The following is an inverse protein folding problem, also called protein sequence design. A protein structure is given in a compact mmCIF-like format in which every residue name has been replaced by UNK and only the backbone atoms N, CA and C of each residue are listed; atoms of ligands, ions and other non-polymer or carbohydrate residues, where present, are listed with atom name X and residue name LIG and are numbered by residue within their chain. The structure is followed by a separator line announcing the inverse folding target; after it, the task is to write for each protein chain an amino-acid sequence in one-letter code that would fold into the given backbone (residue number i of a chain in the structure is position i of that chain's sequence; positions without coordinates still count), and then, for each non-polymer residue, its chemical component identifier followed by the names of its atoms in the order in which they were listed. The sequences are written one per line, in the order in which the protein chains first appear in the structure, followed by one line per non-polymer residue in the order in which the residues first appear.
data_IF_595780786983
#
_entry.id   IF_595780786983
#
_cell.length_a   1.000
_cell.length_b   1.000
_cell.length_c   1.000
_cell.angle_alpha   90.00
_cell.angle_beta   90.00
_cell.angle_gamma   90.00
#
_symmetry.space_group_name_H-M   'P 1'
#
loop_
_entity.id
_entity.type
_entity.pdbx_description
1 polymer ?
#
# COMPACT_ATOMS: atom_id res chain seq x y z
N UNK A 1 16.22 -4.70 -19.28
CA UNK A 1 16.12 -3.34 -18.86
C UNK A 1 16.78 -2.79 -17.57
N UNK A 2 17.49 -2.39 -17.21
CA UNK A 2 18.47 -1.54 -16.48
C UNK A 2 17.43 -0.41 -15.66
N UNK A 3 17.57 -0.84 -14.25
CA UNK A 3 16.40 -0.11 -13.33
C UNK A 3 17.77 1.11 -13.09
N UNK A 4 17.44 1.85 -13.55
CA UNK A 4 18.38 2.82 -12.77
C UNK A 4 17.53 3.73 -11.65
N UNK A 5 17.74 3.70 -10.82
CA UNK A 5 17.26 4.09 -9.72
C UNK A 5 17.07 5.68 -9.13
N UNK A 6 16.60 6.45 -8.83
CA UNK A 6 16.34 8.15 -8.98
C UNK A 6 16.34 8.46 -10.13
N UNK A 7 16.17 8.13 -11.37
CA UNK A 7 15.91 9.08 -12.73
C UNK A 7 14.16 9.32 -13.29
N UNK A 8 13.46 8.72 -11.98
CA UNK A 8 11.88 8.85 -12.32
C UNK A 8 11.49 10.25 -12.84
N UNK A 9 11.94 11.48 -12.35
CA UNK A 9 11.42 12.63 -13.24
C UNK A 9 11.56 12.32 -15.26
N UNK A 10 13.20 12.23 -15.21
CA UNK A 10 13.64 12.38 -16.82
C UNK A 10 12.29 11.07 -17.28
N UNK A 11 12.99 10.03 -16.70
CA UNK A 11 12.01 9.11 -17.32
C UNK A 11 10.55 8.72 -17.64
N UNK A 12 9.50 9.75 -17.08
CA UNK A 12 8.17 10.47 -16.49
C UNK A 12 8.41 11.06 -18.08
N UNK A 13 9.16 11.79 -17.80
CA UNK A 13 8.83 13.15 -19.09
C UNK A 13 8.92 12.07 -20.68
N UNK A 14 10.08 11.20 -21.27
CA UNK A 14 9.87 10.47 -21.70
C UNK A 14 9.00 9.69 -22.16
N UNK A 15 8.16 8.86 -21.14
CA UNK A 15 7.23 7.83 -20.72
C UNK A 15 5.87 8.82 -21.04
N UNK A 16 5.48 9.90 -20.92
CA UNK A 16 4.76 10.75 -21.51
C UNK A 16 4.51 10.56 -22.79
N UNK A 17 5.37 10.49 -23.67
CA UNK A 17 5.13 10.47 -25.19
C UNK A 17 5.18 9.12 -25.58
N UNK A 18 5.07 8.02 -24.77
CA UNK A 18 4.83 6.66 -25.25
C UNK A 18 3.36 6.83 -25.42
N UNK A 19 2.76 6.69 -27.04
CA UNK A 19 1.46 6.33 -27.40
C UNK A 19 0.78 4.62 -26.98
N UNK A 20 1.94 4.11 -26.56
CA UNK A 20 1.61 2.39 -25.70
C UNK A 20 1.37 3.00 -24.66
N UNK A 21 2.04 3.00 -23.78
CA UNK A 21 2.06 3.43 -22.73
C UNK A 21 0.68 4.19 -22.50
N UNK A 22 0.74 5.14 -22.94
CA UNK A 22 -0.64 6.10 -22.84
C UNK A 22 -1.56 5.38 -23.15
N UNK A 23 -2.24 4.73 -23.81
CA UNK A 23 -3.02 3.30 -24.69
C UNK A 23 -3.40 2.57 -23.42
N UNK A 24 -2.32 2.37 -22.77
CA UNK A 24 -2.68 0.88 -21.93
C UNK A 24 -2.90 1.75 -20.25
N UNK A 25 -2.28 3.10 -20.24
CA UNK A 25 -2.86 3.61 -19.08
C UNK A 25 -4.16 4.01 -18.98
N UNK A 26 -4.36 4.73 -19.99
CA UNK A 26 -5.75 5.02 -20.55
C UNK A 26 -7.04 3.54 -20.06
N UNK A 27 -6.68 2.67 -20.99
CA UNK A 27 -7.59 1.53 -20.45
C UNK A 27 -7.46 0.77 -19.12
N UNK A 28 -6.22 0.95 -18.43
CA UNK A 28 -6.19 0.45 -17.18
C UNK A 28 -7.02 1.01 -16.45
N UNK A 29 -6.77 2.42 -16.26
CA UNK A 29 -7.62 3.50 -15.08
C UNK A 29 -9.26 3.43 -16.00
N UNK A 30 -9.89 3.31 -17.16
CA UNK A 30 -10.82 3.33 -17.54
C UNK A 30 -11.84 2.18 -16.88
N UNK A 31 -10.69 0.72 -17.22
CA UNK A 31 -11.15 -0.38 -16.32
C UNK A 31 -11.20 -0.64 -15.22
N UNK A 32 -10.57 -0.01 -14.35
CA UNK A 32 -10.65 0.14 -12.88
C UNK A 32 -11.53 0.68 -12.12
N UNK A 33 -11.59 2.47 -13.15
CA UNK A 33 -12.90 2.74 -12.62
C UNK A 33 -14.18 2.61 -13.16
N UNK A 34 -14.74 1.87 -14.51
CA UNK A 34 -15.78 1.43 -14.63
C UNK A 34 -16.01 -0.12 -13.56
N UNK A 35 -15.31 -0.80 -13.26
CA UNK A 35 -15.82 -2.26 -12.95
C UNK A 35 -16.02 -1.39 -11.29
N UNK A 36 -15.32 -0.82 -10.85
CA UNK A 36 -15.17 0.53 -9.60
C UNK A 36 -17.24 0.58 -9.67
N UNK A 37 -17.34 1.58 -10.25
CA UNK A 37 -18.49 2.07 -10.43
C UNK A 37 -20.16 1.08 -10.61
N UNK A 38 -19.65 0.16 -11.56
CA UNK A 38 -20.69 -1.49 -11.69
C UNK A 38 -20.76 -2.10 -10.23
N UNK A 39 -19.61 -2.12 -9.53
CA UNK A 39 -20.09 -2.78 -8.34
C UNK A 39 -20.46 -1.77 -7.04
N UNK A 40 -20.35 -0.17 -7.22
CA UNK A 40 -20.62 0.64 -6.26
C UNK A 40 -22.28 1.04 -7.01
N UNK A 41 -23.03 0.37 -7.77
CA UNK A 41 -24.00 0.81 -8.41
C UNK A 41 -24.90 -0.49 -7.81
N UNK A 42 -24.74 -1.74 -7.46
CA UNK A 42 -24.79 -2.56 -6.90
C UNK A 42 -25.19 -2.09 -5.60
N UNK A 43 -24.59 -1.24 -4.50
CA UNK A 43 -24.44 -0.91 -3.27
C UNK A 43 -26.15 0.11 -2.92
N UNK A 44 -26.97 -0.72 -2.24
CA UNK A 44 -27.94 0.91 -1.84
C UNK A 44 -27.09 1.90 -1.06
N UNK A 45 -27.53 3.52 -1.15
CA UNK A 45 -26.81 4.12 0.01
C UNK A 45 -25.54 4.38 -0.40
N UNK A 46 -24.79 3.96 -1.11
CA UNK A 46 -23.57 4.05 -1.28
C UNK A 46 -22.75 5.16 -0.58
N UNK A 47 -23.22 6.29 -0.97
CA UNK A 47 -22.58 7.91 0.04
C UNK A 47 -22.75 7.42 1.28
N UNK A 48 -23.63 7.18 1.93
CA UNK A 48 -23.73 6.93 3.57
C UNK A 48 -22.51 5.63 3.92
N UNK A 49 -22.41 4.46 3.40
CA UNK A 49 -21.40 3.69 3.48
C UNK A 49 -20.68 4.46 3.37
N UNK A 50 -19.73 4.96 2.42
CA UNK A 50 -18.77 5.48 2.46
C UNK A 50 -18.29 6.53 3.51
N UNK A 51 -19.55 7.73 4.18
CA UNK A 51 -19.19 8.28 5.78
C UNK A 51 -19.03 7.39 6.26
N UNK A 52 -19.72 6.53 6.79
CA UNK A 52 -19.30 5.39 7.74
C UNK A 52 -17.83 4.88 7.61
N UNK A 53 -17.74 4.37 6.67
CA UNK A 53 -16.02 3.77 6.38
C UNK A 53 -15.21 4.97 6.82
N UNK A 54 -15.44 5.69 6.53
CA UNK A 54 -14.82 7.45 6.72
C UNK A 54 -14.68 7.31 8.19
N UNK A 55 -16.02 7.36 9.17
CA UNK A 55 -15.70 7.74 10.05
C UNK A 55 -15.59 6.58 11.29
N UNK A 56 -15.32 5.57 10.83
CA UNK A 56 -14.78 4.57 11.25
C UNK A 56 -12.87 4.48 10.95
N UNK A 57 -12.73 4.51 10.18
CA UNK A 57 -11.08 5.26 10.35
C UNK A 57 -10.66 6.31 10.79
N UNK A 58 -11.33 7.15 10.88
CA UNK A 58 -11.63 8.55 12.24
C UNK A 58 -11.28 8.12 13.12
N UNK A 59 -12.08 7.24 13.75
CA UNK A 59 -11.96 6.56 15.09
C UNK A 59 -10.80 5.55 15.21
N UNK A 60 -10.66 4.75 14.91
CA UNK A 60 -9.43 3.96 14.71
C UNK A 60 -8.17 4.98 14.66
N UNK A 61 -8.25 6.06 14.30
CA UNK A 61 -6.83 7.05 14.19
C UNK A 61 -6.79 8.03 15.66
N UNK A 62 -7.94 8.14 15.90
CA UNK A 62 -8.27 8.88 17.33
C UNK A 62 -7.98 7.77 18.49
N UNK A 63 -7.99 6.40 18.31
CA UNK A 63 -7.75 5.68 19.44
C UNK A 63 -6.36 4.52 18.87
N UNK A 64 -5.46 5.14 17.91
CA UNK A 64 -4.54 4.90 17.26
C UNK A 64 -3.62 3.48 18.40
N UNK A 65 -3.17 4.22 19.84
CA UNK A 65 -2.30 4.20 20.28
C UNK A 65 -2.85 2.37 21.10
N UNK A 66 -4.20 2.45 21.51
CA UNK A 66 -4.91 0.91 22.06
C UNK A 66 -4.86 0.08 20.97
N UNK A 67 -5.37 0.48 19.78
CA UNK A 67 -5.98 -0.26 19.06
C UNK A 67 -4.12 -0.66 18.29
N UNK A 68 -3.29 -0.10 18.53
CA UNK A 68 -2.24 -1.05 17.86
C UNK A 68 -1.36 -1.79 18.68
N UNK A 69 -1.34 -1.95 20.12
CA UNK A 69 -1.33 -2.72 21.52
C UNK A 69 -2.16 -3.80 21.18
N UNK A 70 -3.33 -3.52 21.15
CA UNK A 70 -4.27 -4.64 20.08
C UNK A 70 -3.94 -5.10 19.17
N UNK A 71 -3.64 -4.28 18.54
CA UNK A 71 -3.29 -5.45 16.58
C UNK A 71 -1.79 -6.07 17.25
N UNK A 72 -1.08 -5.79 18.18
CA UNK A 72 0.24 -6.57 18.42
C UNK A 72 0.04 -7.78 19.24
N UNK A 73 -0.84 -7.61 20.27
CA UNK A 73 -1.09 -9.06 20.84
C UNK A 73 -1.97 -9.99 19.53
N UNK A 74 -2.81 -9.10 19.50
CA UNK A 74 -3.57 -10.53 18.07
C UNK A 74 -2.79 -10.88 16.43
N UNK A 75 -1.20 -10.45 16.62
CA UNK A 75 -0.78 -10.62 15.41
C UNK A 75 0.33 -11.82 16.39
N UNK A 76 0.71 -11.92 17.81
CA UNK A 76 1.65 -12.69 18.13
C UNK A 76 0.55 -13.71 18.65
N UNK A 77 -0.61 -13.75 19.10
CA UNK A 77 -1.63 -15.00 19.26
C UNK A 77 -1.93 -15.43 17.62
N UNK A 78 -1.55 -15.51 17.00
CA UNK A 78 -1.95 -15.65 15.68
C UNK A 78 -0.14 -16.34 15.21
N UNK A 79 0.89 -16.02 16.16
CA UNK A 79 2.76 -16.28 15.65
C UNK A 79 3.35 -15.79 14.97
N UNK A 80 2.46 -14.62 14.69
CA UNK A 80 3.22 -13.45 13.84
C UNK A 80 4.51 -12.62 14.84
N UNK A 81 4.92 -11.83 14.76
CA UNK A 81 5.72 -10.38 15.02
C UNK A 81 5.99 -9.60 14.96
N UNK A 82 5.86 -8.31 15.57
CA UNK A 82 5.91 -6.76 15.48
C UNK A 82 7.28 -6.38 16.17
N UNK A 83 7.87 -5.78 15.33
CA UNK A 83 8.55 -5.01 14.90
C UNK A 83 8.47 -3.08 15.45
N UNK A 84 7.93 -2.72 16.32
CA UNK A 84 8.09 -1.70 16.80
C UNK A 84 9.50 -0.51 16.44
N UNK A 85 9.09 0.82 15.71
CA UNK A 85 10.46 1.74 15.20
C UNK A 85 10.41 2.74 15.51
N UNK A 86 10.92 3.42 16.44
CA UNK A 86 10.70 5.15 16.53
C UNK A 86 10.63 5.83 15.18
N UNK A 87 11.56 5.55 14.26
CA UNK A 87 11.86 6.08 13.46
C UNK A 87 12.48 5.25 12.37
N UNK A 88 12.66 6.24 10.97
CA UNK A 88 12.65 5.80 9.74
C UNK A 88 14.19 4.75 9.46
N UNK A 89 14.87 5.06 10.28
CA UNK A 89 16.34 4.71 10.78
C UNK A 89 16.12 3.07 11.19
N UNK A 90 15.62 2.89 12.39
CA UNK A 90 15.03 1.33 13.22
C UNK A 90 14.50 0.80 12.61
N UNK A 91 13.72 1.24 11.67
CA UNK A 91 12.50 0.61 10.67
C UNK A 91 13.73 -0.21 10.12
N UNK A 92 14.33 0.87 8.87
CA UNK A 92 15.43 0.44 7.93
C UNK A 92 16.29 -1.14 8.70
N UNK A 93 16.84 -0.71 9.85
CA UNK A 93 17.87 -1.75 10.75
C UNK A 93 17.27 -3.32 10.98
N UNK A 94 15.71 -3.11 10.96
CA UNK A 94 14.73 -4.39 11.46
C UNK A 94 14.67 -4.96 10.06
N UNK A 95 14.55 -4.55 8.76
CA UNK A 95 14.14 -5.11 7.48
C UNK A 95 15.85 -5.72 6.80
N UNK A 96 16.97 -4.80 6.87
CA UNK A 96 18.38 -4.92 6.96
C UNK A 96 18.92 -6.81 7.89
N UNK A 97 18.14 -6.64 9.00
CA UNK A 97 18.78 -7.52 9.90
C UNK A 97 18.02 -8.93 9.44
N UNK A 98 16.26 -8.76 9.36
CA UNK A 98 16.00 -10.11 8.39
C UNK A 98 16.12 -10.06 7.20
N UNK A 99 17.14 -9.58 6.59
CA UNK A 99 17.48 -10.05 4.86
C UNK A 99 18.83 -10.40 5.33
N UNK A 100 19.48 -9.87 6.17
CA UNK A 100 20.77 -10.81 6.29
C UNK A 100 20.60 -12.39 7.51
N UNK A 101 19.53 -11.98 8.44
CA UNK A 101 19.19 -13.66 8.75
C UNK A 101 18.76 -14.68 7.79
N UNK A 102 18.17 -14.26 6.77
CA UNK A 102 17.88 -15.14 5.89
C UNK A 102 19.08 -14.89 4.84
N UNK A 103 20.15 -14.47 4.82
CA UNK A 103 21.12 -14.78 3.42
C UNK A 103 20.65 -13.85 1.89
N UNK A 104 19.61 -13.24 2.06
CA UNK A 104 18.68 -12.34 1.05
C UNK A 104 19.74 -11.92 0.22
N UNK A 105 19.69 -12.44 -1.29
CA UNK A 105 20.34 -12.24 -2.14
C UNK A 105 19.15 -11.30 -3.42
N UNK A 106 18.46 -11.32 -3.22
CA UNK A 106 16.68 -10.87 -4.18
C UNK A 106 15.81 -10.47 -3.48
N UNK A 107 15.30 -9.39 -3.18
CA UNK A 107 13.92 -9.28 -2.54
C UNK A 107 13.08 -8.62 -3.65
N UNK A 108 11.89 -8.68 -3.43
CA UNK A 108 10.63 -8.15 -4.41
C UNK A 108 9.90 -7.03 -3.30
N UNK A 109 10.21 -5.41 -3.13
CA UNK A 109 9.28 -4.90 -2.47
C UNK A 109 8.51 -4.43 -2.93
N UNK A 110 6.88 -5.44 -2.10
CA UNK A 110 5.69 -4.92 -2.72
C UNK A 110 5.09 -4.11 -1.49
N UNK A 111 4.18 -3.12 -2.33
CA UNK A 111 3.19 -2.06 -1.49
C UNK A 111 2.10 -2.68 -1.47
N UNK A 112 1.99 -2.96 0.24
CA UNK A 112 0.50 -3.66 0.16
C UNK A 112 -0.20 -2.76 0.72
N UNK A 113 -1.20 -2.14 -0.51
CA UNK A 113 -2.57 -0.82 -0.98
C UNK A 113 -3.75 -1.82 -1.28
N UNK A 114 -4.26 -2.24 -0.32
CA UNK A 114 -5.60 -2.41 -0.90
C UNK A 114 -6.38 -1.52 -0.07
#
# INVERSE_FOLDING_TARGET
MELTANRFNQSAVIALEDITLQTALERATTNADSRRRAVLAELDHTAALRQQGRASRLRALHDLPELLEQLEANVIANGGHVLWAADAAEANQHVLDICRKHNLKRGVKSKSMA
#
